data_IF_907314486177
#
_entry.id   IF_907314486177
#
_cell.length_a   1.000
_cell.length_b   1.000
_cell.length_c   1.000
_cell.angle_alpha   90.00
_cell.angle_beta   90.00
_cell.angle_gamma   90.00
#
_symmetry.space_group_name_H-M   'P 1'
#
loop_
_entity.id
_entity.type
_entity.pdbx_description
1 polymer ?
#
# COMPACT_ATOMS: atom_id res chain seq x y z
N UNK A 1 -18.19 -14.51 -1.11
CA UNK A 1 -17.37 -14.36 -2.01
C UNK A 1 -16.02 -15.09 -1.86
N UNK A 2 -15.85 -15.47 -3.06
CA UNK A 2 -13.92 -16.69 -2.83
C UNK A 2 -13.05 -15.58 -1.91
N UNK A 3 -12.54 -15.78 -1.33
CA UNK A 3 -10.99 -15.39 -0.89
C UNK A 3 -10.12 -15.09 -2.48
N UNK A 4 -9.16 -13.95 -2.75
CA UNK A 4 -8.65 -13.70 -3.55
C UNK A 4 -7.19 -14.16 -2.96
N UNK A 5 -6.37 -15.04 -3.36
CA UNK A 5 -5.29 -15.14 -2.59
C UNK A 5 -4.39 -14.99 -3.45
N UNK A 6 -3.96 -13.62 -3.29
CA UNK A 6 -2.44 -12.76 -3.92
C UNK A 6 -0.86 -13.36 -2.83
N UNK A 7 0.44 -13.48 -4.10
CA UNK A 7 1.62 -13.73 -2.72
C UNK A 7 2.04 -12.43 -3.40
N UNK A 8 2.58 -11.98 -2.01
CA UNK A 8 3.13 -10.58 -1.83
C UNK A 8 4.06 -10.26 -0.61
N UNK A 9 5.13 -9.28 -0.46
CA UNK A 9 5.34 -9.27 0.70
C UNK A 9 4.94 -8.46 1.97
N UNK A 10 5.11 -8.18 3.18
CA UNK A 10 4.45 -7.91 4.64
C UNK A 10 4.51 -6.13 4.45
N UNK A 11 5.21 -5.64 3.50
CA UNK A 11 4.97 -4.41 3.07
C UNK A 11 3.88 -3.63 2.28
N UNK A 12 4.48 -4.76 1.27
CA UNK A 12 3.18 -5.05 0.42
C UNK A 12 1.39 -5.28 0.56
N UNK A 13 1.38 -6.18 1.61
CA UNK A 13 0.03 -6.41 2.57
C UNK A 13 -0.48 -5.36 3.18
N UNK A 14 0.68 -4.79 4.22
CA UNK A 14 0.11 -3.22 5.22
C UNK A 14 -0.18 -2.05 3.85
N UNK A 15 0.86 -2.07 2.66
CA UNK A 15 0.17 -1.09 2.13
C UNK A 15 -1.45 -1.16 1.55
N UNK A 16 -1.01 -2.60 1.39
CA UNK A 16 -2.91 -2.70 0.33
C UNK A 16 -3.95 -2.29 1.70
N UNK A 17 -3.63 -3.29 2.83
CA UNK A 17 -4.57 -3.29 4.09
C UNK A 17 -5.09 -1.71 4.57
N UNK A 18 -3.73 -0.65 4.15
CA UNK A 18 -4.27 0.66 4.94
C UNK A 18 -4.90 1.40 3.64
N UNK A 19 -4.15 1.53 2.13
CA UNK A 19 -4.56 2.18 1.21
C UNK A 19 -6.44 2.71 1.49
N UNK A 20 -6.64 1.63 1.46
CA UNK A 20 -8.83 1.68 1.09
C UNK A 20 -9.07 2.44 2.10
N UNK A 21 -8.68 2.76 3.63
CA UNK A 21 -9.21 3.13 4.71
C UNK A 21 -8.21 4.42 5.08
N UNK A 22 -7.99 5.01 4.53
CA UNK A 22 -6.69 6.41 4.42
C UNK A 22 -6.83 6.98 3.94
N UNK A 23 -7.78 8.27 3.69
CA UNK A 23 -7.45 9.14 2.84
C UNK A 23 -6.80 10.31 2.69
N UNK A 24 -5.55 10.43 3.51
CA UNK A 24 -4.60 11.19 3.63
C UNK A 24 -3.45 10.93 4.23
N UNK A 25 -2.10 10.13 3.60
CA UNK A 25 -1.28 9.99 4.09
C UNK A 25 0.57 10.59 4.33
N UNK A 26 0.88 10.86 5.06
CA UNK A 26 1.75 12.04 5.20
C UNK A 26 3.03 10.71 5.42
N UNK A 27 4.07 10.93 4.75
CA UNK A 27 4.82 9.64 4.18
C UNK A 27 6.46 10.59 4.71
N UNK A 28 7.51 9.41 4.76
CA UNK A 28 8.90 10.33 5.06
C UNK A 28 9.63 8.61 4.67
N UNK A 29 10.41 8.52 3.67
CA UNK A 29 11.19 7.40 3.45
C UNK A 29 12.05 6.77 4.22
N UNK A 30 12.38 5.48 4.90
CA UNK A 30 13.17 4.69 6.14
C UNK A 30 13.23 3.52 5.79
N UNK A 31 14.27 3.18 5.52
CA UNK A 31 14.74 1.56 5.29
C UNK A 31 13.82 1.09 6.74
N UNK A 32 13.19 -0.11 7.16
CA UNK A 32 12.67 -1.18 5.74
C UNK A 32 11.61 -0.76 5.19
N UNK A 33 10.85 0.46 5.67
CA UNK A 33 9.62 0.83 4.92
C UNK A 33 9.34 1.74 4.29
N UNK A 34 10.26 1.88 3.39
CA UNK A 34 10.16 2.59 2.34
C UNK A 34 9.36 2.65 1.01
N UNK A 35 9.24 0.83 0.89
CA UNK A 35 8.40 0.08 0.00
C UNK A 35 6.62 0.53 0.34
N UNK A 36 6.41 0.93 1.52
CA UNK A 36 4.88 0.85 1.22
C UNK A 36 4.57 2.27 1.06
N UNK A 37 5.46 3.19 1.11
CA UNK A 37 4.75 4.72 1.26
C UNK A 37 4.86 4.62 -0.82
N UNK A 38 5.85 4.59 -1.34
CA UNK A 38 6.29 4.01 -2.98
C UNK A 38 5.14 3.10 -3.19
N UNK A 39 4.65 2.17 -3.19
CA UNK A 39 3.45 1.51 -3.34
C UNK A 39 1.94 2.30 -3.13
N UNK A 40 2.13 3.20 -1.94
CA UNK A 40 0.85 3.72 -2.08
C UNK A 40 0.64 5.30 -2.97
N UNK A 41 1.99 6.16 -2.93
CA UNK A 41 2.13 6.95 -4.25
C UNK A 41 1.66 6.19 -5.28
N UNK A 42 2.14 4.98 -5.71
CA UNK A 42 2.34 4.63 -6.64
C UNK A 42 0.39 4.24 -7.19
N UNK A 43 -0.11 3.46 -6.19
CA UNK A 43 -1.67 3.28 -6.45
C UNK A 43 -2.88 4.74 -6.28
N UNK A 44 -2.06 5.87 -5.82
CA UNK A 44 -2.89 7.00 -5.88
C UNK A 44 -2.78 7.46 -6.90
N UNK A 45 -1.52 7.82 -7.69
CA UNK A 45 -1.20 8.09 -9.37
C UNK A 45 -1.46 7.49 -10.32
N UNK A 46 -1.93 5.74 -9.51
CA UNK A 46 -2.96 5.01 -10.85
C UNK A 46 -4.60 4.82 -10.67
N UNK A 47 -4.76 6.18 -10.01
CA UNK A 47 -6.37 5.90 -9.19
C UNK A 47 -6.68 4.68 -8.70
N UNK A 48 -5.98 3.93 -8.25
CA UNK A 48 -6.76 3.24 -7.44
C UNK A 48 -7.63 3.38 -6.48
N UNK A 49 -8.74 2.54 -6.70
CA UNK A 49 -9.77 3.01 -5.56
C UNK A 49 -10.20 1.11 -5.05
#
# INVERSE_FOLDING_TARGET
MSKKMETMDGNAAAAYASYFFTEVAGIYPITPSSTMAELVDEWSAHGRK
#
